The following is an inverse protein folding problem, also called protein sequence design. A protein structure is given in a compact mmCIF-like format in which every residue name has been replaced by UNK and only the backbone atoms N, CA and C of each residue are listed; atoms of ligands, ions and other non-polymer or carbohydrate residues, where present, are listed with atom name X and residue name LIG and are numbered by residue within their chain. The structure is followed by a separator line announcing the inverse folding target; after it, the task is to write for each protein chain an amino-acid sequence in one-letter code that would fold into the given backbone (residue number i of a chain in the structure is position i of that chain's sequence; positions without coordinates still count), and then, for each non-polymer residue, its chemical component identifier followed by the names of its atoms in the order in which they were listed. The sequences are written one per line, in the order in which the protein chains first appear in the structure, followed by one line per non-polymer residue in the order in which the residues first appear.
data_IF_715201822615
#
_entry.id   IF_715201822615
#
_cell.length_a   1.000
_cell.length_b   1.000
_cell.length_c   1.000
_cell.angle_alpha   90.00
_cell.angle_beta   90.00
_cell.angle_gamma   90.00
#
_symmetry.space_group_name_H-M   'P 1'
#
loop_
_entity.id
_entity.type
_entity.pdbx_description
1 polymer ?
#
# COMPACT_ATOMS: atom_id res chain seq x y z
N UNK A 1 7.25 6.35 9.42
CA UNK A 1 5.75 5.99 9.29
C UNK A 1 5.77 4.85 11.00
N UNK A 2 6.58 4.68 11.67
CA UNK A 2 6.26 4.18 12.47
C UNK A 2 6.57 4.39 14.18
N UNK A 3 6.89 5.95 14.13
CA UNK A 3 7.25 6.77 15.10
C UNK A 3 6.11 6.91 16.19
N UNK A 4 5.15 6.28 16.28
CA UNK A 4 3.77 6.87 16.76
C UNK A 4 3.49 8.19 17.00
N UNK A 5 2.50 8.15 17.63
CA UNK A 5 1.70 9.89 18.29
C UNK A 5 2.26 10.28 19.36
N UNK A 6 2.82 10.81 19.83
CA UNK A 6 2.83 11.26 21.14
C UNK A 6 1.40 11.99 21.61
N UNK A 7 0.80 11.58 22.70
CA UNK A 7 -0.79 12.21 23.62
C UNK A 7 -0.37 12.37 24.76
N UNK A 8 0.12 13.38 25.18
CA UNK A 8 0.01 13.39 27.05
C UNK A 8 1.18 12.51 27.77
N UNK A 9 2.71 12.03 27.01
CA UNK A 9 3.34 11.48 27.31
C UNK A 9 3.23 10.02 27.17
N UNK A 10 1.72 9.62 26.58
CA UNK A 10 1.78 8.24 25.64
C UNK A 10 1.85 8.26 24.60
N UNK A 11 2.85 7.21 23.87
CA UNK A 11 3.05 7.48 22.45
C UNK A 11 2.07 6.01 22.00
N UNK A 12 1.36 6.34 20.85
CA UNK A 12 0.18 5.52 20.54
C UNK A 12 0.99 5.26 18.89
N UNK A 13 1.07 3.97 19.00
CA UNK A 13 1.62 3.12 17.41
C UNK A 13 0.54 2.23 17.55
N UNK A 14 0.45 2.26 16.08
CA UNK A 14 -0.23 0.70 15.02
C UNK A 14 0.73 -0.17 14.64
N UNK A 15 0.65 -1.39 15.20
CA UNK A 15 1.05 -2.49 14.13
C UNK A 15 1.62 -2.67 13.03
N UNK A 16 2.60 -2.79 12.33
CA UNK A 16 2.51 -2.64 11.11
C UNK A 16 1.66 -3.64 10.28
N UNK A 17 1.04 -4.94 10.74
CA UNK A 17 0.14 -6.13 10.64
C UNK A 17 -1.48 -5.46 10.72
N UNK A 18 -1.53 -3.76 10.96
CA UNK A 18 -2.51 -3.14 11.21
C UNK A 18 -2.92 -1.98 10.00
N UNK A 19 -1.47 -1.77 9.60
CA UNK A 19 -1.96 -0.57 8.30
C UNK A 19 -2.02 -1.39 6.88
N UNK A 20 -2.26 -0.80 6.11
CA UNK A 20 -2.75 -0.97 5.07
C UNK A 20 -2.67 0.68 3.76
N UNK A 21 -1.53 0.98 3.40
CA UNK A 21 -1.85 1.88 2.45
C UNK A 21 -2.22 2.06 1.31
N UNK A 22 -2.85 3.02 0.98
CA UNK A 22 -3.97 3.36 -0.60
C UNK A 22 -2.71 4.12 -1.41
N UNK A 23 -3.20 3.45 -2.52
CA UNK A 23 -2.64 4.12 -3.99
C UNK A 23 -3.66 4.23 -4.84
N UNK A 24 -3.48 5.38 -5.83
CA UNK A 24 -4.41 4.98 -7.24
C UNK A 24 -3.59 4.09 -7.80
N UNK A 25 -5.06 3.45 -8.82
CA UNK A 25 -4.13 1.72 -8.99
C UNK A 25 -3.49 2.18 -10.63
N UNK A 26 -3.59 3.47 -10.76
CA UNK A 26 -3.09 3.76 -12.25
C UNK A 26 -3.14 5.40 -12.57
N UNK A 27 -2.33 6.45 -13.32
CA UNK A 27 -2.29 7.62 -13.51
C UNK A 27 -3.69 8.52 -14.30
N UNK A 28 -3.95 9.04 -13.68
CA UNK A 28 -5.79 9.69 -13.80
C UNK A 28 -6.64 8.83 -12.59
N UNK A 29 -6.03 7.97 -11.81
CA UNK A 29 -7.05 7.85 -10.49
C UNK A 29 -6.96 8.29 -9.73
N UNK A 30 -6.16 9.31 -9.75
CA UNK A 30 -5.35 10.50 -8.55
C UNK A 30 -4.13 11.08 -8.24
N UNK A 31 -4.12 11.69 -7.22
CA UNK A 31 -2.50 11.70 -6.86
C UNK A 31 -1.90 10.95 -6.24
N UNK A 32 -0.47 10.78 -6.58
CA UNK A 32 0.26 10.14 -5.87
C UNK A 32 0.26 8.37 -6.14
N UNK A 33 0.53 8.54 -7.49
CA UNK A 33 0.48 6.90 -8.76
C UNK A 33 1.86 6.43 -8.28
N UNK A 34 2.26 5.16 -7.72
CA UNK A 34 3.49 4.72 -8.24
C UNK A 34 3.40 3.52 -9.28
N UNK A 35 4.26 3.26 -9.80
CA UNK A 35 4.26 2.26 -11.01
C UNK A 35 5.01 0.90 -9.48
N UNK A 36 4.19 -0.11 -10.53
CA UNK A 36 4.19 -1.13 -9.78
C UNK A 36 5.90 -1.70 -9.32
N UNK A 37 6.77 -1.35 -9.75
CA UNK A 37 7.77 -1.46 -9.25
C UNK A 37 8.43 -0.71 -8.21
N UNK A 38 7.99 0.45 -8.02
CA UNK A 38 8.03 1.58 -6.67
C UNK A 38 7.29 1.12 -6.06
N UNK A 39 5.85 0.79 -5.91
CA UNK A 39 5.18 -0.22 -5.20
C UNK A 39 6.12 -1.34 -4.34
N UNK A 40 6.51 -2.12 -5.33
CA UNK A 40 7.38 -3.90 -4.70
C UNK A 40 8.68 -3.06 -3.82
N UNK A 41 9.36 -1.81 -4.40
CA UNK A 41 10.51 -1.56 -4.03
C UNK A 41 10.10 -1.16 -2.15
N UNK A 42 9.04 -0.63 -2.09
CA UNK A 42 8.28 0.22 -0.81
C UNK A 42 8.19 -0.85 -0.04
N UNK A 43 6.69 -1.96 -0.53
CA UNK A 43 6.67 -3.11 0.01
C UNK A 43 7.98 -3.51 0.97
N UNK A 44 8.48 -4.15 -0.03
CA UNK A 44 10.19 -4.89 0.55
C UNK A 44 10.53 -4.07 1.66
N UNK A 45 10.91 -2.90 1.59
CA UNK A 45 10.97 -2.16 3.01
C UNK A 45 10.63 -2.39 4.13
N UNK A 46 9.19 -2.61 4.14
CA UNK A 46 9.12 -3.18 5.28
C UNK A 46 8.65 -4.61 5.60
N UNK A 47 9.29 -5.52 4.69
CA UNK A 47 9.60 -6.80 5.21
C UNK A 47 8.28 -7.89 5.65
N UNK A 48 7.23 -8.22 4.52
CA UNK A 48 5.89 -8.43 4.96
C UNK A 48 5.54 -7.90 5.80
N UNK A 49 5.36 -7.05 6.99
CA UNK A 49 4.95 -6.25 8.12
C UNK A 49 3.36 -5.81 7.77
N UNK A 50 3.30 -5.58 6.89
CA UNK A 50 2.08 -4.41 6.70
C UNK A 50 0.83 -5.32 6.42
N UNK A 51 -0.37 -5.08 6.60
CA UNK A 51 -1.18 -6.10 6.39
C UNK A 51 -1.83 -6.34 4.35
N UNK A 52 -1.67 -5.34 4.27
CA UNK A 52 -1.79 -5.40 2.55
C UNK A 52 -1.78 -3.87 2.26
N UNK A 53 -1.87 -3.73 0.84
CA UNK A 53 -2.17 -2.63 -0.38
C UNK A 53 -3.79 -2.59 0.00
N UNK A 54 -4.02 -0.75 -0.33
CA UNK A 54 -4.98 -0.75 -0.59
C UNK A 54 -4.91 0.13 -2.29
N UNK A 55 -6.33 -0.41 -2.93
CA UNK A 55 -6.42 0.94 -3.91
C UNK A 55 -7.85 1.23 -4.31
N UNK A 56 -7.54 3.04 -4.94
CA UNK A 56 -8.49 3.33 -5.70
C UNK A 56 -8.19 3.49 -7.28
N UNK A 57 -9.50 2.74 -8.18
CA UNK A 57 -10.26 1.88 -7.69
C UNK A 57 -10.00 0.27 -7.92
N UNK A 58 -11.07 -0.73 -7.68
CA UNK A 58 -11.00 -1.62 -8.35
C UNK A 58 -11.74 -1.80 -10.04
N UNK A 59 -12.11 -0.68 -10.29
CA UNK A 59 -12.69 -0.39 -11.93
C UNK A 59 -11.29 0.24 -12.61
N UNK A 60 -10.72 1.54 -11.61
CA UNK A 60 -9.05 2.00 -12.48
C UNK A 60 -7.75 0.62 -12.22
N UNK A 61 -8.12 0.15 -12.05
CA UNK A 61 -6.81 -1.30 -12.27
C UNK A 61 -7.51 -1.91 -13.19
N UNK A 62 -9.32 -2.47 -13.17
CA UNK A 62 -9.13 -3.47 -14.36
C UNK A 62 -9.71 -3.12 -15.00
N UNK A 63 -9.74 -1.72 -15.63
CA UNK A 63 -9.54 -0.90 -16.78
C UNK A 63 -7.98 -0.65 -17.53
N UNK A 64 -7.22 -1.21 -16.56
CA UNK A 64 -5.80 -0.95 -17.07
C UNK A 64 -5.33 -2.90 -17.02
N UNK A 65 -6.28 -3.67 -16.99
CA UNK A 65 -5.58 -5.25 -16.84
C UNK A 65 -5.11 -5.33 -15.79
N UNK A 66 -5.58 -4.80 -14.62
CA UNK A 66 -4.97 -5.68 -13.31
C UNK A 66 -3.79 -5.27 -13.37
N UNK A 67 -2.91 -4.09 -13.46
CA UNK A 67 -1.61 -4.27 -12.96
C UNK A 67 -1.42 -3.85 -11.78
N UNK A 68 -2.28 -3.50 -10.93
CA UNK A 68 -1.77 -2.96 -9.85
C UNK A 68 -2.17 -4.27 -8.69
N UNK A 69 -3.23 -5.04 -9.07
CA UNK A 69 -4.00 -6.09 -7.95
C UNK A 69 -2.91 -7.21 -8.67
N UNK A 70 -2.31 -7.61 -9.26
CA UNK A 70 -1.61 -8.61 -10.15
C UNK A 70 0.09 -8.35 -9.08
N UNK A 71 0.34 -7.25 -9.38
CA UNK A 71 1.83 -6.91 -8.60
C UNK A 71 1.50 -6.90 -7.01
N UNK A 72 0.57 -6.99 -6.35
CA UNK A 72 0.18 -6.77 -5.01
C UNK A 72 0.16 -8.35 -5.05
N UNK A 73 -0.63 -8.92 -5.58
CA UNK A 73 -0.61 -10.46 -5.60
C UNK A 73 0.70 -11.43 -5.42
N UNK A 74 1.48 -10.84 -6.34
CA UNK A 74 2.73 -11.51 -6.65
C UNK A 74 3.33 -11.14 -5.28
N UNK A 75 3.37 -10.02 -4.72
CA UNK A 75 4.23 -9.73 -3.77
C UNK A 75 3.86 -10.03 -2.04
N UNK A 76 2.23 -10.99 -2.09
CA UNK A 76 1.77 -11.76 -1.10
C UNK A 76 1.97 -12.84 -0.87
N UNK A 77 2.10 -13.52 -2.49
CA UNK A 77 1.74 -14.92 -2.42
C UNK A 77 0.98 -15.72 -2.47
N UNK A 78 -0.68 -15.10 -2.57
CA UNK A 78 -1.37 -15.60 -2.52
C UNK A 78 -2.65 -15.26 -3.47
#
# INVERSE_FOLDING_TARGET
MNKGLVVQGTTVRVPYDKQVPGLPAQPGAGGGYLAPNLVSQVWNKYGNGLKGLMTWSINWDGSKGWTFGDNVKALQGR
#
